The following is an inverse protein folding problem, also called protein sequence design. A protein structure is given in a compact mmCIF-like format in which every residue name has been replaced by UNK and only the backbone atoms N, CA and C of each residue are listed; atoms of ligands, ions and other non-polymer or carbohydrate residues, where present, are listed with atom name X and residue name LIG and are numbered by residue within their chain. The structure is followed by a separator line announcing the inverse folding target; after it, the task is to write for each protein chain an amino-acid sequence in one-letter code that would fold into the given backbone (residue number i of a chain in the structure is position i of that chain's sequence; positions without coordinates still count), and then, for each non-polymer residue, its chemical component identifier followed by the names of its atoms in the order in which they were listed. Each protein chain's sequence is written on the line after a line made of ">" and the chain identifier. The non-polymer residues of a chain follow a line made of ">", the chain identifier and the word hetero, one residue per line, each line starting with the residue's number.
data_IF_955879253851
#
_entry.id   IF_955879253851
#
_cell.length_a   1.000
_cell.length_b   1.000
_cell.length_c   1.000
_cell.angle_alpha   90.00
_cell.angle_beta   90.00
_cell.angle_gamma   90.00
#
_symmetry.space_group_name_H-M   'P 1'
#
loop_
_entity.id
_entity.type
_entity.pdbx_description
1 polymer ?
#
# COMPACT_ATOMS: atom_id res chain seq x y z
N UNK A 1 1.97 8.89 -3.94
CA UNK A 1 1.35 7.80 -4.53
C UNK A 1 -0.39 8.15 -3.63
N UNK A 2 -0.78 6.96 -3.86
CA UNK A 2 -2.55 7.56 -3.57
C UNK A 2 -3.11 5.63 -3.77
N UNK A 3 -4.44 5.81 -3.33
CA UNK A 3 -5.25 4.42 -3.51
C UNK A 3 -6.76 4.54 -3.41
N UNK A 4 -7.65 3.54 -3.97
CA UNK A 4 -8.85 3.76 -4.50
C UNK A 4 -9.54 4.04 -3.25
N UNK A 5 -8.77 2.51 -1.81
CA UNK A 5 -9.13 2.68 -0.57
C UNK A 5 -8.70 4.35 0.26
N UNK A 6 -8.49 5.29 -0.10
CA UNK A 6 -8.69 6.56 0.74
C UNK A 6 -8.97 7.91 -0.42
N UNK A 7 -10.35 7.98 -0.93
CA UNK A 7 -10.79 9.10 -1.75
C UNK A 7 -10.46 9.78 -1.63
N UNK A 8 -10.54 10.61 -0.41
CA UNK A 8 -10.43 11.68 0.04
C UNK A 8 -9.16 12.33 0.00
N UNK A 9 -8.16 11.19 0.06
CA UNK A 9 -6.54 11.90 -0.32
C UNK A 9 -6.41 11.43 -1.48
N UNK A 10 -6.86 10.71 -2.36
CA UNK A 10 -6.59 10.97 -3.63
C UNK A 10 -7.45 11.97 -4.75
N UNK A 11 -8.46 12.52 -3.64
CA UNK A 11 -8.64 13.68 -4.32
C UNK A 11 -8.05 14.84 -3.88
N UNK A 12 -7.17 15.16 -2.89
CA UNK A 12 -6.79 15.97 -2.27
C UNK A 12 -5.25 15.98 -2.90
N UNK A 13 -4.53 15.25 -3.84
CA UNK A 13 -3.80 15.21 -4.11
C UNK A 13 -3.69 14.88 -6.01
N UNK A 14 -5.07 14.80 -6.06
CA UNK A 14 -4.64 15.55 -7.84
C UNK A 14 -5.29 16.85 -8.11
N UNK A 15 -6.19 17.81 -6.79
CA UNK A 15 -6.62 19.11 -6.99
C UNK A 15 -5.28 19.67 -6.78
N UNK A 16 -4.27 19.32 -5.63
CA UNK A 16 -2.89 19.97 -5.04
C UNK A 16 -1.80 19.84 -6.51
N UNK A 17 -1.96 18.15 -6.99
CA UNK A 17 -1.11 18.30 -8.47
C UNK A 17 -1.65 19.02 -9.42
N UNK A 18 -3.05 19.34 -9.50
CA UNK A 18 -3.01 20.55 -10.31
C UNK A 18 -2.78 22.07 -10.90
N UNK A 19 -2.14 22.36 -9.06
CA UNK A 19 -1.95 23.79 -9.00
C UNK A 19 -0.27 24.44 -9.18
N UNK A 20 0.43 22.79 -9.16
CA UNK A 20 2.01 22.47 -9.61
C UNK A 20 2.15 23.02 -10.82
N UNK A 21 2.81 23.79 -10.78
CA UNK A 21 3.41 24.29 -12.85
C UNK A 21 4.76 23.50 -12.37
N UNK A 22 4.58 21.79 -13.47
CA UNK A 22 5.96 21.74 -14.14
C UNK A 22 5.65 20.00 -14.38
N UNK A 23 6.53 19.12 -13.97
CA UNK A 23 6.05 17.26 -14.11
C UNK A 23 5.84 17.35 -12.84
N UNK A 24 4.33 16.69 -12.84
CA UNK A 24 3.73 16.17 -11.80
C UNK A 24 3.31 14.27 -12.55
N UNK A 25 3.56 13.72 -10.97
CA UNK A 25 3.65 12.04 -11.20
C UNK A 25 2.62 11.66 -9.95
N UNK A 26 1.50 11.21 -10.42
CA UNK A 26 0.54 10.41 -9.38
C UNK A 26 0.63 8.98 -9.33
N UNK A 27 1.35 7.61 -8.90
CA UNK A 27 0.73 6.53 -9.19
C UNK A 27 -0.04 6.13 -7.69
N UNK A 28 -1.39 5.18 -8.57
CA UNK A 28 -2.79 5.14 -7.92
C UNK A 28 -2.72 3.40 -7.63
N UNK A 29 -2.91 3.10 -6.20
CA UNK A 29 -2.87 1.59 -6.42
C UNK A 29 -4.76 1.33 -6.53
N UNK A 30 -5.10 0.91 -7.70
CA UNK A 30 -6.16 0.16 -8.24
C UNK A 30 -6.26 -1.46 -8.44
N UNK A 31 -6.67 -2.16 -7.49
CA UNK A 31 -6.74 -3.44 -7.50
C UNK A 31 -7.65 -3.94 -8.79
N UNK A 32 -6.99 -4.94 -9.72
CA UNK A 32 -7.71 -5.06 -10.62
C UNK A 32 -8.34 -6.69 -10.39
N UNK A 33 -9.50 -7.27 -10.30
CA UNK A 33 -10.16 -8.53 -9.59
C UNK A 33 -10.00 -9.31 -10.77
N UNK A 34 -10.05 -8.90 -11.88
CA UNK A 34 -9.65 -10.31 -12.84
C UNK A 34 -8.36 -10.67 -13.04
N UNK A 35 -7.03 -9.52 -13.06
CA UNK A 35 -5.95 -9.95 -13.60
C UNK A 35 -5.22 -10.39 -12.17
N UNK A 36 -5.94 -10.30 -10.76
CA UNK A 36 -5.42 -10.80 -9.48
C UNK A 36 -5.99 -11.69 -9.38
N UNK A 37 -7.45 -11.90 -9.72
CA UNK A 37 -8.36 -13.02 -9.04
C UNK A 37 -8.89 -13.23 -8.02
N UNK A 38 -9.67 -11.62 -7.77
CA UNK A 38 -9.77 -11.65 -6.66
C UNK A 38 -11.58 -11.12 -6.86
N UNK A 39 -12.44 -11.68 -5.80
CA UNK A 39 -13.43 -11.37 -5.68
C UNK A 39 -13.77 -9.55 -6.13
N UNK A 40 -14.57 -8.95 -7.14
CA UNK A 40 -15.33 -7.83 -7.30
C UNK A 40 -15.42 -6.82 -6.14
N UNK A 41 -16.32 -7.40 -5.19
CA UNK A 41 -16.61 -6.70 -3.99
C UNK A 41 -15.89 -6.49 -3.32
N UNK A 42 -14.64 -7.15 -3.09
CA UNK A 42 -13.09 -7.09 -2.19
C UNK A 42 -12.54 -5.93 -2.60
N UNK A 43 -12.52 -5.39 -4.07
CA UNK A 43 -11.83 -4.40 -4.45
C UNK A 43 -11.22 -3.21 -3.78
N UNK A 44 -11.97 -2.53 -2.79
CA UNK A 44 -11.35 -1.59 -1.83
C UNK A 44 -10.66 -2.21 -0.70
N UNK A 45 -11.24 -3.62 0.07
CA UNK A 45 -11.04 -3.98 0.51
C UNK A 45 -9.19 -4.52 0.58
N UNK A 46 -9.13 -5.17 -0.45
CA UNK A 46 -7.86 -5.23 -1.12
C UNK A 46 -6.88 -4.02 -0.98
N UNK A 47 -6.99 -3.07 -1.81
CA UNK A 47 -7.11 -1.74 -1.78
C UNK A 47 -6.30 -1.37 -0.40
N UNK A 48 -7.19 -1.56 0.75
CA UNK A 48 -6.65 -0.83 1.88
C UNK A 48 -5.73 -2.28 2.52
N UNK A 49 -5.98 -3.52 2.28
CA UNK A 49 -5.12 -4.12 2.56
C UNK A 49 -3.77 -3.90 2.46
N UNK A 50 -3.66 -3.47 0.74
CA UNK A 50 -2.00 -3.42 0.36
C UNK A 50 -1.57 -2.22 1.23
N UNK A 51 -2.54 -1.41 1.57
CA UNK A 51 -1.98 0.00 2.90
C UNK A 51 -1.53 -0.60 3.91
N UNK A 52 -2.33 -1.30 4.45
CA UNK A 52 -2.19 -1.49 5.86
C UNK A 52 -1.11 -2.60 6.19
N UNK A 53 -1.13 -3.10 5.27
CA UNK A 53 0.60 -4.34 4.92
C UNK A 53 1.65 -3.73 5.23
N UNK A 54 1.78 -2.39 4.46
CA UNK A 54 2.79 -1.87 4.03
C UNK A 54 3.60 -2.04 2.95
N UNK A 55 2.84 -2.47 2.22
CA UNK A 55 3.32 -3.21 0.29
C UNK A 55 2.98 -1.78 -0.31
N UNK A 56 2.45 -0.62 -0.43
CA UNK A 56 1.85 0.13 -0.84
C UNK A 56 2.00 1.36 0.09
N UNK A 57 3.49 2.11 0.55
CA UNK A 57 3.25 3.39 0.75
C UNK A 57 2.50 4.08 0.27
N UNK A 58 1.60 5.20 0.70
CA UNK A 58 1.08 6.21 0.72
C UNK A 58 1.61 7.22 1.25
N UNK A 59 2.10 8.12 0.49
CA UNK A 59 3.62 9.47 0.74
C UNK A 59 3.44 10.49 -0.52
N UNK A 60 4.08 11.57 -0.44
CA UNK A 60 4.26 12.56 -0.68
C UNK A 60 5.50 13.08 -0.84
N UNK A 61 6.07 13.43 -2.01
CA UNK A 61 7.38 13.89 -2.41
C UNK A 61 7.48 14.84 -3.50
N UNK A 62 8.99 16.22 -3.38
CA UNK A 62 8.88 17.48 -4.06
C UNK A 62 9.97 17.53 -3.55
N UNK A 63 10.46 18.01 -5.10
CA UNK A 63 12.38 18.41 -5.40
C UNK A 63 12.80 17.09 -4.33
N UNK A 64 13.23 15.56 -4.48
CA UNK A 64 13.51 14.67 -3.89
C UNK A 64 13.31 14.50 -2.40
N UNK A 65 12.98 15.19 -1.86
CA UNK A 65 12.34 15.38 0.08
C UNK A 65 10.90 14.62 0.03
N UNK A 66 10.69 14.04 1.12
CA UNK A 66 8.93 13.57 1.39
C UNK A 66 8.75 14.55 1.93
N UNK A 67 7.31 15.25 1.47
CA UNK A 67 6.92 15.93 2.61
C UNK A 67 5.76 16.26 3.29
N UNK A 68 4.94 14.41 3.13
CA UNK A 68 3.63 14.14 2.90
C UNK A 68 3.79 12.42 3.37
N UNK A 69 2.94 11.69 4.12
CA UNK A 69 2.64 10.50 4.35
C UNK A 69 1.32 10.31 4.92
N UNK A 70 0.78 9.07 4.36
CA UNK A 70 -0.42 8.38 5.23
C UNK A 70 0.27 7.61 6.34
N UNK A 71 -0.07 7.62 7.80
CA UNK A 71 -0.40 6.51 9.12
C UNK A 71 -1.01 5.38 8.75
N UNK A 72 -0.16 4.40 8.59
CA UNK A 72 -0.79 2.94 9.23
C UNK A 72 -1.47 3.02 10.34
N UNK A 73 -2.36 3.30 10.36
CA UNK A 73 -3.28 2.61 11.57
C UNK A 73 -3.92 1.32 12.43
N UNK A 74 -3.57 1.10 11.22
CA UNK A 74 -3.83 -0.68 11.89
C UNK A 74 -2.98 -1.44 10.64
N UNK A 75 -1.37 -1.79 11.33
CA UNK A 75 -0.45 -2.73 10.71
C UNK A 75 -1.28 -4.37 10.14
N UNK A 76 -0.88 -4.69 9.19
CA UNK A 76 -1.80 -6.24 9.46
C UNK A 76 -0.65 -6.94 8.46
N UNK A 77 -0.11 -8.25 8.86
CA UNK A 77 0.47 -8.81 8.41
C UNK A 77 0.32 -8.85 6.63
N UNK A 78 1.45 -9.12 5.83
CA UNK A 78 1.12 -9.28 4.30
C UNK A 78 0.05 -10.41 3.79
N UNK A 79 0.31 -11.28 4.51
CA UNK A 79 -0.47 -12.46 4.61
C UNK A 79 -1.91 -12.33 4.26
N UNK A 80 -2.60 -11.42 4.83
CA UNK A 80 -4.07 -10.77 5.29
C UNK A 80 -4.69 -9.55 3.64
N UNK A 81 -3.05 -9.33 3.28
CA UNK A 81 -3.49 -9.11 1.75
C UNK A 81 -3.19 -10.24 0.56
N UNK A 82 -2.39 -11.01 0.72
CA UNK A 82 -2.19 -12.31 -0.23
C UNK A 82 -2.98 -12.86 0.05
N UNK A 83 -3.71 -13.44 0.62
CA UNK A 83 -4.67 -14.53 0.79
C UNK A 83 -6.23 -14.30 -0.17
N UNK A 84 -6.21 -13.07 -0.37
CA UNK A 84 -7.36 -12.84 -1.33
C UNK A 84 -7.23 -13.06 -2.88
N UNK A 85 -6.14 -13.31 -3.06
CA UNK A 85 -5.11 -13.03 -4.36
C UNK A 85 -5.04 -13.89 -5.28
N UNK A 86 -5.71 -14.86 -6.32
CA UNK A 86 -5.14 -16.30 -6.82
C UNK A 86 -3.90 -16.17 -7.50
N UNK A 87 -3.38 -14.96 -7.93
CA UNK A 87 -1.52 -14.82 -7.71
C UNK A 87 -0.85 -14.78 -7.21
N UNK A 88 -1.40 -15.14 -5.94
CA UNK A 88 -0.43 -15.38 -4.95
C UNK A 88 -0.83 -17.22 -4.17
N UNK A 89 -1.84 -17.98 -5.00
CA UNK A 89 -1.91 -19.15 -4.31
C UNK A 89 -0.88 -19.84 -4.47
N UNK A 90 -0.11 -20.10 -5.02
CA UNK A 90 1.17 -21.02 -5.82
C UNK A 90 1.96 -20.92 -3.78
N UNK A 91 2.00 -19.25 -2.81
CA UNK A 91 2.42 -19.25 -1.81
C UNK A 91 2.11 -20.01 -0.68
N UNK A 92 0.68 -20.14 -1.02
CA UNK A 92 0.08 -20.89 0.55
C UNK A 92 -0.57 -22.64 -0.10
N UNK A 93 0.15 -23.08 -0.82
CA UNK A 93 0.07 -24.97 -0.97
C UNK A 93 0.36 -25.56 0.20
N UNK A 94 0.63 -26.82 -0.22
CA UNK A 94 0.99 -27.68 0.99
C UNK A 94 2.58 -28.36 0.18
N UNK A 95 3.31 -27.93 0.91
CA UNK A 95 4.23 -27.38 2.10
C UNK A 95 3.87 -25.78 1.46
N UNK A 96 3.46 -24.86 2.60
CA UNK A 96 3.44 -23.33 2.32
C UNK A 96 5.21 -22.81 2.04
N UNK A 97 5.01 -22.33 1.33
CA UNK A 97 6.13 -21.03 1.21
C UNK A 97 6.69 -20.08 1.68
N UNK A 98 6.87 -20.38 2.88
CA UNK A 98 7.30 -19.49 4.45
C UNK A 98 8.46 -18.77 4.31
N UNK A 99 9.37 -18.92 2.90
CA UNK A 99 10.60 -18.18 2.82
C UNK A 99 9.88 -16.97 2.02
N UNK A 100 9.58 -17.52 0.89
CA UNK A 100 9.29 -16.14 0.07
C UNK A 100 8.26 -15.31 1.04
N UNK A 101 7.05 -15.80 1.72
CA UNK A 101 5.99 -15.52 2.32
C UNK A 101 6.67 -14.04 3.27
N UNK A 102 7.94 -14.84 3.86
CA UNK A 102 8.78 -14.03 4.96
C UNK A 102 9.31 -12.97 3.99
N UNK A 103 9.80 -13.24 2.81
CA UNK A 103 10.67 -12.28 2.46
C UNK A 103 9.77 -11.03 1.54
N UNK A 104 8.69 -11.05 1.41
CA UNK A 104 7.71 -10.28 1.36
C UNK A 104 7.47 -9.38 2.66
N UNK A 105 7.25 -10.02 3.49
CA UNK A 105 7.26 -9.06 5.09
C UNK A 105 8.15 -8.47 4.50
N UNK A 106 9.29 -8.88 4.58
CA UNK A 106 10.45 -7.93 5.07
C UNK A 106 10.05 -6.64 3.91
N UNK A 107 9.92 -7.10 2.68
CA UNK A 107 9.72 -5.75 2.05
C UNK A 107 8.94 -4.90 2.64
N UNK A 108 7.59 -4.98 2.36
CA UNK A 108 6.61 -4.14 4.04
C UNK A 108 7.20 -3.61 5.11
N UNK A 109 7.83 -4.18 5.75
CA UNK A 109 9.27 -3.78 7.27
C UNK A 109 9.75 -2.62 6.40
N UNK A 110 10.16 -3.12 5.43
CA UNK A 110 11.61 -2.02 4.83
C UNK A 110 10.94 -0.55 4.44
N UNK A 111 9.56 -0.87 3.63
CA UNK A 111 8.66 0.32 3.40
C UNK A 111 8.10 1.20 4.57
N UNK A 112 8.00 0.19 5.45
CA UNK A 112 7.48 1.07 6.74
C UNK A 112 8.42 2.15 7.35
N UNK A 113 9.69 1.38 7.63
CA UNK A 113 10.88 1.93 8.09
C UNK A 113 11.03 3.17 7.29
N UNK A 114 11.26 3.13 5.54
CA UNK A 114 11.46 4.33 4.88
C UNK A 114 10.66 5.03 4.87
N UNK A 115 9.69 5.18 5.06
CA UNK A 115 8.81 6.41 4.57
C UNK A 115 8.46 6.42 6.27
N UNK A 116 8.73 5.95 7.29
CA UNK A 116 7.72 6.13 8.80
C UNK A 116 7.22 5.99 8.79
N UNK A 117 5.50 4.67 8.47
CA UNK A 117 4.64 4.73 7.74
C UNK A 117 3.54 4.14 9.22
N UNK A 118 4.55 4.29 10.52
CA UNK A 118 3.72 3.99 11.91
C UNK A 118 3.91 5.18 12.38
N UNK A 119 2.55 5.46 13.46
CA UNK A 119 2.82 6.89 14.35
C UNK A 119 4.44 6.54 15.08
N UNK A 120 4.97 7.66 15.28
CA UNK A 120 6.08 7.82 16.11
C UNK A 120 5.54 7.89 17.50
N UNK A 121 5.50 7.08 18.56
CA UNK A 121 5.64 6.79 19.70
C UNK A 121 6.47 8.09 20.17
N UNK A 122 5.78 9.51 20.43
CA UNK A 122 6.36 10.41 21.61
C UNK A 122 6.19 10.27 22.76
N UNK A 123 7.48 9.64 23.11
CA UNK A 123 7.77 9.55 24.87
C UNK A 123 8.05 10.50 24.93
N UNK A 124 7.16 11.55 25.79
CA UNK A 124 7.15 12.57 26.20
C UNK A 124 7.88 12.21 27.93
#
# INVERSE_FOLDING_TARGET
>A
TASVANLRDLERKVTYAMTIEGSRYIHINVPCPLGWGSAPADTIKIARLAVESGLFPLFEAEHGEITGRNEIRRQVPVEAYLKLQKRFAHLFGNPPDVVRIAAIQAIADRNIKRFGLLASTVHE
#
